data_IF_593625406409
#
_entry.id   IF_593625406409
#
_cell.length_a   1.000
_cell.length_b   1.000
_cell.length_c   1.000
_cell.angle_alpha   90.00
_cell.angle_beta   90.00
_cell.angle_gamma   90.00
#
_symmetry.space_group_name_H-M   'P 1'
#
loop_
_entity.id
_entity.type
_entity.pdbx_description
1 polymer ?
#
# COMPACT_ATOMS: atom_id res chain seq x y z
N UNK A 1 -5.73 -2.71 15.73
CA UNK A 1 -6.55 -2.05 14.74
C UNK A 1 -6.37 -2.26 13.50
N UNK A 2 -7.32 -2.86 13.18
CA UNK A 2 -7.00 -2.99 11.55
C UNK A 2 -7.53 -2.00 10.88
N UNK A 3 -6.35 -1.49 9.87
CA UNK A 3 -6.50 -0.33 9.20
C UNK A 3 -8.13 -1.34 7.68
N UNK A 4 -8.81 -0.32 8.12
CA UNK A 4 -10.19 -0.63 6.78
C UNK A 4 -9.35 -0.57 5.44
N UNK A 5 -9.50 -1.52 5.21
CA UNK A 5 -9.28 -1.83 3.77
C UNK A 5 -10.03 -1.26 2.49
N UNK A 6 -11.02 -0.69 3.08
CA UNK A 6 -11.89 0.23 2.05
C UNK A 6 -11.30 1.30 1.90
N UNK A 7 -10.89 1.73 2.70
CA UNK A 7 -10.02 3.67 2.57
C UNK A 7 -8.76 3.46 1.44
N UNK A 8 -7.63 2.68 1.26
CA UNK A 8 -7.17 2.51 0.34
C UNK A 8 -7.59 2.06 -0.80
N UNK A 9 -8.89 1.67 -1.33
CA UNK A 9 -9.36 2.00 -2.61
C UNK A 9 -9.84 3.34 -3.17
N UNK A 10 -9.74 4.27 -2.36
CA UNK A 10 -9.89 5.56 -2.45
C UNK A 10 -8.39 6.30 -3.03
N UNK A 11 -7.43 5.13 -2.91
CA UNK A 11 -6.15 5.97 -3.51
C UNK A 11 -5.34 5.05 -4.86
N UNK A 12 -6.50 4.07 -5.50
CA UNK A 12 -6.17 3.34 -6.75
C UNK A 12 -5.43 4.52 -7.50
N UNK A 13 -4.48 4.06 -8.36
CA UNK A 13 -4.18 5.13 -9.42
C UNK A 13 -3.10 6.48 -8.91
N UNK A 14 -2.74 6.31 -7.45
CA UNK A 14 -2.02 7.81 -7.02
C UNK A 14 -1.17 7.26 -5.68
N UNK A 15 0.30 8.03 -5.93
CA UNK A 15 0.98 7.30 -5.15
C UNK A 15 1.23 7.63 -3.43
N UNK A 16 0.67 6.60 -3.25
CA UNK A 16 0.96 6.26 -1.69
C UNK A 16 1.56 5.26 -0.97
N UNK A 17 2.00 6.13 0.08
CA UNK A 17 3.03 6.03 0.84
C UNK A 17 2.38 5.07 2.31
N UNK A 18 2.70 3.97 2.46
CA UNK A 18 2.41 2.69 2.95
C UNK A 18 3.60 3.16 4.48
N UNK A 19 2.76 2.55 5.65
CA UNK A 19 3.31 2.19 6.97
C UNK A 19 2.90 1.13 7.00
N UNK A 20 4.22 0.11 7.46
CA UNK A 20 3.90 -1.10 7.73
C UNK A 20 4.55 -1.52 9.41
N UNK A 21 3.74 -2.18 10.05
CA UNK A 21 4.09 -2.66 11.49
C UNK A 21 5.29 -2.67 12.17
N UNK A 22 5.67 -2.39 11.33
CA UNK A 22 7.46 -3.02 11.63
C UNK A 22 8.01 -1.80 11.64
N UNK A 23 7.70 -0.69 11.27
CA UNK A 23 8.46 0.72 11.51
C UNK A 23 8.69 1.00 9.89
N UNK A 24 8.83 0.02 8.95
CA UNK A 24 9.11 0.40 7.59
C UNK A 24 8.05 0.94 6.55
N UNK A 25 8.37 1.56 6.12
CA UNK A 25 7.76 3.21 4.85
C UNK A 25 8.38 2.60 3.62
N UNK A 26 7.11 2.96 3.29
CA UNK A 26 7.60 2.59 1.60
C UNK A 26 6.50 3.67 0.49
N UNK A 27 6.66 4.01 -0.72
CA UNK A 27 5.95 4.39 -1.80
C UNK A 27 5.74 3.21 -2.64
N UNK A 28 4.10 3.30 -2.46
CA UNK A 28 3.52 1.89 -2.79
C UNK A 28 2.30 2.85 -4.01
N UNK A 29 1.98 2.09 -5.17
CA UNK A 29 1.08 2.57 -6.21
C UNK A 29 0.27 1.58 -6.71
N UNK A 30 -1.07 1.60 -5.90
CA UNK A 30 -1.82 0.71 -5.88
C UNK A 30 -2.59 0.41 -7.45
N UNK A 31 -2.49 -0.55 -7.76
CA UNK A 31 -3.13 -0.61 -9.08
C UNK A 31 -4.26 -1.64 -9.45
N UNK A 32 -4.30 -2.53 -8.12
CA UNK A 32 -5.66 -3.40 -7.66
C UNK A 32 -5.79 -3.36 -6.17
N UNK A 33 -6.86 -3.34 -5.78
CA UNK A 33 -7.25 -3.52 -4.48
C UNK A 33 -8.09 -4.79 -4.52
N UNK A 34 -8.05 -5.96 -3.44
CA UNK A 34 -8.72 -6.61 -3.15
C UNK A 34 -9.85 -6.71 -2.07
N UNK A 35 -10.38 -7.15 -1.60
CA UNK A 35 -10.97 -7.64 -0.01
C UNK A 35 -9.93 -7.18 1.29
N UNK A 36 -8.24 -7.77 1.03
CA UNK A 36 -7.84 -7.90 2.17
C UNK A 36 -6.53 -7.45 1.45
N UNK A 37 -6.22 -7.34 0.58
CA UNK A 37 -4.65 -7.54 -0.49
C UNK A 37 -4.73 -6.47 -1.18
N UNK A 38 -3.64 -5.69 -1.39
CA UNK A 38 -2.64 -4.98 -2.60
C UNK A 38 -2.48 -4.76 -3.45
N UNK A 39 -2.54 -4.77 -4.79
CA UNK A 39 -1.49 -5.40 -5.85
C UNK A 39 -1.43 -4.19 -6.44
N UNK A 40 0.12 -3.74 -6.87
CA UNK A 40 0.71 -2.44 -7.17
C UNK A 40 2.10 -2.30 -7.86
N UNK A 41 2.53 -1.37 -7.60
CA UNK A 41 3.60 -1.21 -7.85
C UNK A 41 4.40 -1.12 -6.23
N UNK A 42 5.64 -1.68 -5.79
CA UNK A 42 6.30 -0.88 -4.86
C UNK A 42 8.07 -0.32 -5.02
N UNK A 43 7.62 0.85 -4.68
CA UNK A 43 9.36 1.50 -4.67
C UNK A 43 10.10 1.10 -3.60
N UNK A 44 11.37 0.62 -4.37
CA UNK A 44 12.27 -0.23 -3.75
C UNK A 44 13.58 0.82 -3.41
N UNK A 45 13.39 1.99 -3.85
CA UNK A 45 14.06 3.21 -4.02
C UNK A 45 14.93 3.49 -5.58
N UNK A 46 15.44 2.34 -6.37
CA UNK A 46 15.79 2.14 -7.70
C UNK A 46 14.87 2.28 -8.39
N UNK A 47 13.52 1.26 -8.41
CA UNK A 47 12.57 1.48 -9.61
C UNK A 47 11.07 0.92 -9.00
N UNK A 48 10.35 1.10 -9.70
CA UNK A 48 8.92 0.44 -9.26
C UNK A 48 9.02 -1.06 -10.09
N UNK A 49 8.80 -1.73 -8.55
CA UNK A 49 8.47 -3.30 -8.99
C UNK A 49 6.92 -3.90 -8.47
N UNK A 50 6.70 -4.92 -9.20
CA UNK A 50 5.40 -5.13 -9.00
C UNK A 50 5.49 -5.48 -8.05
N UNK A 51 4.27 -5.55 -6.91
CA UNK A 51 4.25 -6.61 -5.87
C UNK A 51 2.98 -6.41 -5.16
N UNK A 52 2.41 -7.54 -4.27
CA UNK A 52 1.69 -7.72 -3.31
C UNK A 52 1.58 -7.51 -1.94
N UNK A 53 0.56 -6.17 -1.03
CA UNK A 53 1.25 -6.58 0.66
C UNK A 53 -0.35 -6.64 0.26
N UNK A 54 -0.57 -7.27 1.46
CA UNK A 54 -1.49 -7.86 2.58
C UNK A 54 -1.89 -6.38 3.40
N UNK A 55 -3.54 -6.35 3.11
CA UNK A 55 -3.40 -4.77 4.00
C UNK A 55 -3.29 -5.08 5.96
N UNK A 56 -3.48 -6.14 6.19
CA UNK A 56 -2.89 -6.81 7.89
C UNK A 56 -1.83 -6.42 7.95
N UNK A 57 -1.07 -6.42 7.33
CA UNK A 57 0.87 -6.03 7.80
C UNK A 57 0.68 -4.09 7.35
N UNK A 58 0.11 -3.79 7.14
CA UNK A 58 -0.29 -2.44 6.95
C UNK A 58 -0.59 -1.47 8.24
N UNK A 59 -0.18 -0.29 8.59
CA UNK A 59 -0.15 -0.15 10.19
C UNK A 59 -1.13 1.71 9.94
N UNK A 60 -0.40 1.96 8.67
CA UNK A 60 -1.14 3.62 8.03
C UNK A 60 -0.59 3.71 7.02
N UNK A 61 -1.72 4.34 6.53
CA UNK A 61 -1.34 4.58 4.89
C UNK A 61 -1.56 6.18 4.15
N UNK A 62 -0.83 7.01 3.67
CA UNK A 62 -1.12 8.31 3.64
C UNK A 62 -0.94 8.24 1.85
N UNK A 63 -1.83 8.52 1.38
CA UNK A 63 -2.51 9.06 -0.17
C UNK A 63 -1.58 10.48 -0.54
N UNK A 64 -1.26 10.76 -1.15
CA UNK A 64 -0.60 12.05 -1.90
C UNK A 64 -1.10 12.22 -3.10
#
# INVERSE_FOLDING_TARGET
MAVDPGAIRGCLYRNTYIWLNNGQGFWFYPTFVGRTSVSGFRWNGFFWMFSGVSLDRIESFTCF
#
